data_IF_814650808772
#
_entry.id   IF_814650808772
#
_cell.length_a   1.000
_cell.length_b   1.000
_cell.length_c   1.000
_cell.angle_alpha   90.00
_cell.angle_beta   90.00
_cell.angle_gamma   90.00
#
_symmetry.space_group_name_H-M   'P 1'
#
loop_
_entity.id
_entity.type
_entity.pdbx_description
1 polymer ?
#
# COMPACT_ATOMS: atom_id res chain seq x y z
N UNK A 1 0.44 -8.87 -40.78
CA UNK A 1 1.35 -8.36 -39.50
C UNK A 1 -0.01 -7.68 -38.32
N UNK A 2 -0.95 -6.40 -39.34
CA UNK A 2 -1.95 -5.79 -39.10
C UNK A 2 -2.95 -6.57 -37.97
N UNK A 3 -2.99 -7.68 -38.24
CA UNK A 3 -4.55 -8.88 -37.92
C UNK A 3 -3.91 -8.92 -35.89
N UNK A 4 -2.40 -9.65 -36.22
CA UNK A 4 -1.97 -9.92 -35.34
C UNK A 4 -2.36 -9.19 -33.88
N UNK A 5 -1.40 -8.08 -34.38
CA UNK A 5 -1.78 -6.86 -33.13
C UNK A 5 -2.72 -6.01 -33.05
N UNK A 6 -3.98 -6.10 -33.68
CA UNK A 6 -5.53 -6.25 -33.52
C UNK A 6 -5.88 -7.43 -32.27
N UNK A 7 -5.76 -8.58 -33.00
CA UNK A 7 -6.03 -9.45 -31.93
C UNK A 7 -5.59 -9.66 -30.71
N UNK A 8 -3.85 -9.53 -30.65
CA UNK A 8 -3.41 -8.90 -29.24
C UNK A 8 -4.65 -8.14 -28.54
N UNK A 9 -4.63 -6.66 -28.83
CA UNK A 9 -5.78 -5.74 -28.29
C UNK A 9 -6.86 -6.13 -28.02
N UNK A 10 -7.30 -6.87 -29.00
CA UNK A 10 -8.41 -6.68 -28.38
C UNK A 10 -8.65 -7.93 -27.17
N UNK A 11 -7.39 -8.82 -26.74
CA UNK A 11 -7.51 -9.99 -25.69
C UNK A 11 -7.32 -9.17 -24.87
N UNK A 12 -6.38 -8.34 -24.83
CA UNK A 12 -5.74 -7.03 -23.50
C UNK A 12 -6.97 -6.59 -22.71
N UNK A 13 -7.87 -5.41 -24.09
CA UNK A 13 -9.12 -4.86 -23.10
C UNK A 13 -10.07 -5.74 -23.08
N UNK A 14 -10.61 -7.11 -23.68
CA UNK A 14 -11.11 -8.23 -22.80
C UNK A 14 -10.67 -8.43 -21.48
N UNK A 15 -9.40 -8.61 -20.91
CA UNK A 15 -9.16 -8.77 -19.86
C UNK A 15 -9.22 -7.99 -19.44
N UNK A 16 -9.10 -6.55 -19.35
CA UNK A 16 -9.31 -5.68 -18.17
C UNK A 16 -10.35 -4.84 -18.43
N UNK A 17 -11.70 -5.65 -18.94
CA UNK A 17 -13.02 -5.37 -18.88
C UNK A 17 -13.86 -6.37 -17.72
N UNK A 18 -12.98 -7.79 -17.94
CA UNK A 18 -13.42 -8.92 -16.95
C UNK A 18 -12.99 -8.31 -15.80
N UNK A 19 -11.65 -7.72 -15.02
CA UNK A 19 -11.40 -7.43 -14.04
C UNK A 19 -12.20 -6.18 -13.16
N UNK A 20 -11.80 -5.26 -14.00
CA UNK A 20 -13.08 -3.93 -13.74
C UNK A 20 -14.34 -4.73 -13.54
N UNK A 21 -14.98 -5.81 -14.17
CA UNK A 21 -16.36 -6.20 -14.12
C UNK A 21 -16.79 -7.01 -12.47
N UNK A 22 -15.77 -8.22 -12.59
CA UNK A 22 -15.37 -8.53 -11.37
C UNK A 22 -15.33 -7.91 -9.87
N UNK A 23 -14.57 -7.20 -9.75
CA UNK A 23 -14.12 -6.03 -8.81
C UNK A 23 -15.19 -5.25 -8.55
N UNK A 24 -15.85 -4.70 -9.49
CA UNK A 24 -17.44 -3.97 -9.00
C UNK A 24 -18.20 -4.51 -8.47
N UNK A 25 -18.53 -5.56 -8.81
CA UNK A 25 -19.89 -6.47 -8.19
C UNK A 25 -19.89 -6.87 -7.05
N UNK A 26 -18.23 -7.04 -6.69
CA UNK A 26 -17.89 -8.19 -4.99
C UNK A 26 -17.18 -7.00 -4.26
N UNK A 27 -17.60 -5.86 -4.26
CA UNK A 27 -17.19 -5.09 -3.04
C UNK A 27 -18.11 -4.65 -1.98
N UNK A 28 -18.02 -5.29 -0.91
CA UNK A 28 -18.20 -4.63 0.08
C UNK A 28 -18.15 -3.08 0.45
N UNK A 29 -18.74 -2.27 0.73
CA UNK A 29 -17.97 -1.04 1.43
C UNK A 29 -18.50 -1.34 3.04
N UNK A 30 -17.78 -1.53 4.06
CA UNK A 30 -17.75 -1.52 5.03
C UNK A 30 -16.97 0.03 5.85
N UNK A 31 -18.05 0.50 7.00
CA UNK A 31 -17.77 1.71 7.19
C UNK A 31 -16.51 1.52 8.56
N UNK A 32 -15.63 1.83 8.72
CA UNK A 32 -14.52 1.65 10.03
C UNK A 32 -15.33 2.83 10.60
N UNK A 33 -15.48 2.52 11.85
CA UNK A 33 -15.62 3.99 12.68
C UNK A 33 -14.27 4.74 12.87
N UNK A 34 -14.73 5.68 12.72
CA UNK A 34 -13.45 6.91 13.12
C UNK A 34 -12.74 6.86 11.77
N UNK A 35 -13.36 6.32 10.60
CA UNK A 35 -12.76 6.52 9.04
C UNK A 35 -13.20 6.90 8.21
N UNK A 36 -13.12 8.62 7.46
CA UNK A 36 -14.20 8.58 6.48
C UNK A 36 -13.79 8.09 5.20
N UNK A 37 -12.97 7.41 4.77
CA UNK A 37 -12.92 6.10 3.85
C UNK A 37 -13.16 5.13 3.88
N UNK A 38 -14.27 4.59 2.56
CA UNK A 38 -14.85 3.72 2.60
C UNK A 38 -13.33 2.54 2.13
N UNK A 39 -13.68 1.35 3.04
CA UNK A 39 -12.32 0.23 2.35
C UNK A 39 -13.57 -0.98 1.66
N UNK A 40 -12.86 -0.68 0.68
CA UNK A 40 -13.33 -2.21 -0.07
C UNK A 40 -12.78 -3.31 -0.07
N UNK A 41 -13.70 -4.26 1.00
CA UNK A 41 -13.40 -5.88 1.02
C UNK A 41 -13.70 -5.97 -0.19
N UNK A 42 -12.55 -7.14 -0.91
CA UNK A 42 -12.98 -8.18 -1.62
C UNK A 42 -12.66 -9.49 -1.45
N UNK A 43 -13.97 -10.44 -1.61
CA UNK A 43 -13.62 -11.73 -1.63
C UNK A 43 -12.84 -12.59 -2.35
N UNK A 44 -12.17 -13.64 -1.45
CA UNK A 44 -11.08 -14.38 -1.64
C UNK A 44 -10.99 -14.75 -3.19
N UNK A 45 -12.56 -15.59 -3.39
CA UNK A 45 -12.41 -16.33 -4.62
C UNK A 45 -12.04 -15.10 -5.96
N UNK A 46 -12.71 -14.01 -5.50
CA UNK A 46 -12.19 -12.86 -6.88
C UNK A 46 -11.37 -12.44 -7.15
N UNK A 47 -9.98 -12.21 -5.40
CA UNK A 47 -8.93 -12.36 -5.99
C UNK A 47 -7.94 -13.21 -6.43
N UNK A 48 -8.57 -14.38 -6.44
CA UNK A 48 -7.76 -15.68 -7.13
C UNK A 48 -8.20 -15.68 -8.69
N UNK A 49 -9.92 -15.39 -8.69
CA UNK A 49 -9.80 -15.26 -10.35
C UNK A 49 -9.27 -14.82 -11.07
N UNK A 50 -9.30 -13.40 -10.65
CA UNK A 50 -8.63 -11.81 -11.39
C UNK A 50 -7.01 -12.48 -11.43
N UNK A 51 -6.24 -12.92 -9.91
CA UNK A 51 -5.12 -13.51 -10.50
C UNK A 51 -4.92 -14.88 -11.15
N UNK A 52 -5.96 -15.88 -11.53
CA UNK A 52 -5.93 -16.59 -12.62
C UNK A 52 -5.94 -16.32 -13.69
N UNK A 53 -6.87 -15.24 -14.55
CA UNK A 53 -7.04 -14.37 -14.99
C UNK A 53 -6.04 -13.48 -15.99
N UNK A 54 -4.89 -12.98 -15.19
CA UNK A 54 -4.01 -12.16 -15.66
C UNK A 54 -3.13 -13.25 -16.13
N UNK A 55 -2.53 -13.02 -17.31
CA UNK A 55 -1.17 -13.95 -17.88
C UNK A 55 0.51 -12.92 -17.97
N UNK A 56 0.63 -12.73 -16.99
CA UNK A 56 1.58 -11.62 -16.72
C UNK A 56 2.62 -12.40 -15.72
N UNK A 57 4.17 -11.95 -16.12
CA UNK A 57 5.45 -12.13 -14.69
C UNK A 57 4.76 -11.57 -13.44
N UNK A 58 4.26 -10.57 -13.97
CA UNK A 58 3.42 -9.78 -12.45
C UNK A 58 2.59 -10.48 -11.47
N UNK A 59 1.41 -11.44 -12.30
CA UNK A 59 0.88 -12.06 -11.95
C UNK A 59 1.17 -13.49 -11.46
N UNK A 60 2.04 -14.36 -11.92
CA UNK A 60 2.78 -15.32 -11.57
C UNK A 60 3.65 -14.73 -10.15
N UNK A 61 3.89 -13.76 -10.14
CA UNK A 61 4.65 -13.46 -8.96
C UNK A 61 3.63 -13.16 -7.55
N UNK A 62 2.57 -12.79 -8.13
CA UNK A 62 1.83 -12.25 -7.10
C UNK A 62 0.98 -13.86 -6.33
N UNK A 63 1.35 -14.54 -7.67
CA UNK A 63 0.28 -16.02 -7.32
C UNK A 63 1.21 -16.75 -6.21
N UNK A 64 2.50 -16.91 -6.70
CA UNK A 64 3.59 -17.20 -5.78
C UNK A 64 3.33 -16.53 -4.08
N UNK A 65 3.67 -15.47 -4.15
CA UNK A 65 3.51 -14.47 -2.86
C UNK A 65 2.52 -15.01 -2.44
N UNK A 66 0.95 -14.79 -2.91
CA UNK A 66 -0.15 -15.10 -2.07
C UNK A 66 -0.43 -16.67 -1.37
N UNK A 67 -0.21 -17.52 -2.48
CA UNK A 67 0.37 -19.10 -1.77
C UNK A 67 1.15 -19.30 -0.46
N UNK A 68 1.83 -18.49 -0.50
CA UNK A 68 2.75 -18.00 0.73
C UNK A 68 2.18 -17.28 1.86
N UNK A 69 1.90 -16.53 1.37
CA UNK A 69 1.18 -15.99 2.71
C UNK A 69 -0.19 -16.95 3.15
N UNK A 70 -0.88 -17.02 2.29
CA UNK A 70 -2.38 -18.01 2.52
C UNK A 70 -1.38 -19.31 3.27
N UNK A 71 -0.83 -20.11 2.97
CA UNK A 71 -0.36 -20.86 3.99
C UNK A 71 0.18 -20.88 4.82
N UNK A 72 1.13 -19.90 5.55
CA UNK A 72 1.54 -19.00 6.66
C UNK A 72 0.51 -18.03 7.75
N UNK A 73 -0.29 -17.84 6.90
CA UNK A 73 -1.29 -17.41 8.04
C UNK A 73 -2.26 -18.31 8.87
N UNK A 74 -2.66 -19.61 8.55
CA UNK A 74 -3.02 -20.23 9.22
C UNK A 74 -2.01 -20.97 10.56
N UNK A 75 -0.85 -20.94 10.30
CA UNK A 75 0.19 -21.20 11.02
C UNK A 75 0.54 -20.03 11.97
N UNK A 76 0.90 -18.77 11.67
CA UNK A 76 1.23 -18.10 12.45
C UNK A 76 0.20 -16.83 12.98
N UNK A 77 -1.52 -17.45 12.52
CA UNK A 77 -2.28 -16.34 13.12
C UNK A 77 -2.51 -15.02 12.36
N UNK A 78 -1.27 -14.69 11.77
CA UNK A 78 -1.07 -13.33 11.29
C UNK A 78 -0.31 -13.31 9.88
N UNK A 79 -0.75 -12.31 9.52
CA UNK A 79 0.45 -11.96 8.17
C UNK A 79 0.93 -10.43 8.23
N UNK A 80 2.46 -10.21 8.16
CA UNK A 80 3.05 -9.47 7.94
C UNK A 80 4.12 -8.97 7.20
N UNK A 81 4.11 -7.45 6.44
CA UNK A 81 5.02 -7.42 5.32
C UNK A 81 6.08 -6.96 6.17
N UNK A 82 6.93 -7.68 6.54
CA UNK A 82 8.22 -7.35 7.28
C UNK A 82 8.92 -6.23 6.66
N UNK A 83 9.30 -6.02 5.31
CA UNK A 83 9.97 -5.25 4.44
C UNK A 83 9.95 -3.74 4.45
N UNK A 84 8.37 -3.89 4.55
CA UNK A 84 7.38 -2.57 4.41
C UNK A 84 7.67 -1.93 6.13
N UNK A 85 7.53 -3.10 7.18
CA UNK A 85 7.54 -2.36 8.52
C UNK A 85 9.06 -2.07 8.92
N UNK A 86 9.22 -2.54 8.26
CA UNK A 86 10.99 -2.26 8.31
C UNK A 86 11.39 -0.89 7.97
N UNK A 87 10.99 -0.55 6.56
CA UNK A 87 11.18 0.74 5.69
C UNK A 87 9.96 1.84 6.26
N UNK A 88 9.00 1.85 6.99
CA UNK A 88 8.25 2.85 7.41
C UNK A 88 8.85 2.84 9.06
N UNK A 89 9.33 2.21 9.97
CA UNK A 89 10.45 2.69 11.39
C UNK A 89 10.95 3.53 10.87
N UNK A 90 11.96 2.91 9.54
CA UNK A 90 13.26 3.89 9.38
C UNK A 90 12.53 5.57 8.79
N UNK A 91 11.86 5.30 8.30
CA UNK A 91 11.48 6.77 8.27
C UNK A 91 10.99 7.26 9.20
N UNK A 92 10.04 6.72 10.22
CA UNK A 92 9.90 7.21 11.55
C UNK A 92 10.74 7.30 12.33
N UNK A 93 12.08 7.32 12.31
CA UNK A 93 12.78 7.27 12.99
C UNK A 93 13.57 8.48 12.18
N UNK A 94 13.46 8.72 10.98
CA UNK A 94 14.40 9.58 10.48
C UNK A 94 13.54 11.22 10.67
N UNK A 95 12.26 10.99 10.86
CA UNK A 95 11.34 12.01 11.17
C UNK A 95 11.12 12.49 12.77
N UNK A 96 11.43 12.12 13.19
CA UNK A 96 11.38 12.22 14.85
C UNK A 96 13.00 13.33 15.23
N UNK A 97 14.04 12.28 14.19
CA UNK A 97 15.58 13.08 14.21
C UNK A 97 15.27 14.34 13.86
N UNK A 98 14.68 15.06 12.62
CA UNK A 98 14.44 15.95 12.14
C UNK A 98 13.22 16.78 12.96
N UNK A 99 12.60 16.67 13.92
CA UNK A 99 11.94 17.24 14.62
C UNK A 99 12.12 17.93 15.88
N UNK A 100 12.93 16.79 16.54
CA UNK A 100 14.30 16.88 17.42
C UNK A 100 15.23 18.57 17.58
N UNK A 101 15.37 18.09 15.78
CA UNK A 101 16.70 18.99 15.51
C UNK A 101 15.87 20.67 15.45
N UNK A 102 14.81 20.73 14.49
CA UNK A 102 13.91 21.65 14.66
C UNK A 102 13.74 22.79 16.16
N UNK A 103 13.26 21.13 17.31
CA UNK A 103 12.89 21.89 18.46
C UNK A 103 14.00 22.26 19.60
N UNK A 104 15.27 21.84 19.25
CA UNK A 104 16.40 22.25 19.72
C UNK A 104 16.79 23.88 19.01
N UNK A 105 16.32 23.92 17.70
CA UNK A 105 16.70 25.37 17.02
C UNK A 105 15.98 26.32 17.52
N UNK A 106 14.60 25.72 18.31
CA UNK A 106 13.83 26.73 18.60
C UNK A 106 14.07 27.22 20.07
N UNK A 107 14.61 26.50 20.80
CA UNK A 107 15.18 26.28 22.34
C UNK A 107 16.44 27.42 21.74
N UNK A 108 17.34 27.13 21.09
CA UNK A 108 18.42 28.24 20.59
C UNK A 108 17.74 29.48 20.69
N UNK A 109 16.83 29.32 19.48
CA UNK A 109 16.88 31.27 19.19
C UNK A 109 16.13 32.11 20.43
N UNK A 110 15.53 31.23 21.46
CA UNK A 110 14.77 32.09 22.57
C UNK A 110 15.60 32.23 23.66
N UNK A 111 16.86 31.90 23.83
CA UNK A 111 17.92 31.87 24.83
C UNK A 111 18.55 33.18 24.27
N UNK A 112 19.19 33.23 22.89
CA UNK A 112 20.02 34.37 22.31
C UNK A 112 18.79 35.78 22.54
N UNK A 113 17.46 35.44 21.98
CA UNK A 113 16.78 36.97 22.38
C UNK A 113 16.53 37.04 23.55
N UNK A 114 16.37 36.41 24.74
CA UNK A 114 16.45 36.68 26.33
C UNK A 114 18.17 37.43 27.30
N UNK A 115 19.26 36.86 25.84
CA UNK A 115 20.10 37.63 26.50
C UNK A 115 20.72 38.74 26.21
N UNK A 116 19.74 38.97 24.76
CA UNK A 116 19.91 40.20 23.84
C UNK A 116 18.90 41.33 24.46
N UNK A 117 17.80 40.77 25.45
CA UNK A 117 17.48 42.04 25.40
C UNK A 117 17.72 42.15 27.44
N UNK A 118 18.55 41.02 27.62
CA UNK A 118 18.73 41.26 29.56
C UNK A 118 19.83 42.45 29.44
N UNK A 119 20.79 43.11 28.30
CA UNK A 119 22.04 43.81 28.30
C UNK A 119 21.68 44.97 28.36
N UNK A 120 19.87 45.32 27.58
CA UNK A 120 19.55 46.32 27.53
C UNK A 120 18.88 46.67 29.17
#
# INVERSE_FOLDING_TARGET
MLNKYKKLLLQVKNQIKFIKRALKSNVHFLHIAFSDKPVKFYNLDTIISVGYRVNSVRATQFRIWATNVLKRHPIDGYTLNEKRLKEQTQKLQALQRAVKLIGSMKDRKQLEYKEAMGLL
#
